data_IF_443199785874
#
_entry.id   IF_443199785874
#
_cell.length_a   1.000
_cell.length_b   1.000
_cell.length_c   1.000
_cell.angle_alpha   90.00
_cell.angle_beta   90.00
_cell.angle_gamma   90.00
#
_symmetry.space_group_name_H-M   'P 1'
#
loop_
_entity.id
_entity.type
_entity.pdbx_description
1 polymer ?
#
# COMPACT_ATOMS: atom_id res chain seq x y z
N UNK A 1 -1.28 -4.47 -10.94
CA UNK A 1 -0.48 -3.92 -11.89
C UNK A 1 0.84 -3.75 -11.34
N UNK A 2 2.23 -3.55 -12.52
CA UNK A 2 3.47 -3.26 -11.44
C UNK A 2 4.14 -2.19 -12.15
N UNK A 3 4.63 -1.61 -11.94
CA UNK A 3 5.98 -0.65 -12.72
C UNK A 3 7.33 -0.92 -11.58
N UNK A 4 8.24 -0.78 -12.99
CA UNK A 4 9.41 -1.62 -12.31
C UNK A 4 10.25 -0.09 -12.60
N UNK A 5 10.42 0.12 -11.42
CA UNK A 5 11.16 1.69 -11.78
C UNK A 5 10.62 2.83 -11.34
N UNK A 6 11.48 4.29 -11.84
CA UNK A 6 10.69 5.08 -11.31
C UNK A 6 9.47 5.82 -12.56
N UNK A 7 9.26 5.20 -13.55
CA UNK A 7 8.30 5.46 -14.86
C UNK A 7 8.25 4.14 -15.47
N UNK A 8 6.53 3.92 -15.68
CA UNK A 8 6.39 2.30 -16.59
C UNK A 8 6.82 2.75 -17.89
N UNK A 9 7.61 1.33 -18.39
CA UNK A 9 7.91 1.01 -19.90
C UNK A 9 6.33 1.22 -20.86
N UNK A 10 6.56 0.74 -22.04
CA UNK A 10 5.46 1.04 -22.85
C UNK A 10 4.23 -0.30 -22.56
N UNK A 11 5.01 -1.26 -22.19
CA UNK A 11 4.00 -2.40 -22.21
C UNK A 11 3.36 -2.17 -20.55
N UNK A 12 3.91 -2.08 -19.47
CA UNK A 12 3.43 -1.28 -18.03
C UNK A 12 2.26 0.23 -18.51
N UNK A 13 2.64 0.81 -19.24
CA UNK A 13 1.48 1.73 -19.77
C UNK A 13 0.66 1.09 -20.05
N UNK A 14 0.78 0.36 -21.16
CA UNK A 14 -0.85 -0.30 -21.76
C UNK A 14 -1.14 -0.94 -20.84
N UNK A 15 -0.31 -1.45 -20.03
CA UNK A 15 -1.44 -2.68 -18.65
C UNK A 15 -1.91 -1.74 -17.49
N UNK A 16 -2.02 -0.27 -17.36
CA UNK A 16 -2.22 0.95 -16.82
C UNK A 16 -3.69 1.11 -17.09
N UNK A 17 -3.83 1.56 -18.43
CA UNK A 17 -4.56 1.88 -19.23
C UNK A 17 -6.11 0.67 -19.19
N UNK A 18 -5.18 -0.35 -19.49
CA UNK A 18 -6.12 -1.97 -18.93
C UNK A 18 -6.86 -1.72 -18.03
N UNK A 19 -6.41 -1.51 -16.67
CA UNK A 19 -6.53 -1.80 -15.41
C UNK A 19 -7.84 -0.21 -15.23
N UNK A 20 -7.35 1.00 -15.68
CA UNK A 20 -7.88 1.89 -15.86
C UNK A 20 -9.51 1.75 -16.48
N UNK A 21 -9.52 1.39 -17.32
CA UNK A 21 -10.22 0.95 -17.95
C UNK A 21 -11.25 -0.22 -17.74
N UNK A 22 -10.85 -1.23 -17.06
CA UNK A 22 -11.78 -2.18 -16.32
C UNK A 22 -12.24 -1.69 -15.06
N UNK A 23 -11.55 -0.69 -14.20
CA UNK A 23 -11.99 0.29 -13.04
C UNK A 23 -13.46 0.93 -13.63
N UNK A 24 -13.15 1.45 -14.40
CA UNK A 24 -14.56 2.40 -15.21
C UNK A 24 -15.32 1.69 -15.45
N UNK A 25 -15.10 0.48 -15.95
CA UNK A 25 -16.42 -0.25 -16.06
C UNK A 25 -17.07 -1.20 -15.04
N UNK A 26 -16.66 -1.42 -14.11
CA UNK A 26 -17.17 -2.76 -13.02
C UNK A 26 -16.99 -1.71 -11.85
N UNK A 27 -16.36 -0.34 -11.31
CA UNK A 27 -16.01 0.33 -10.16
C UNK A 27 -15.45 -0.26 -9.05
N UNK A 28 -14.63 -1.40 -9.56
CA UNK A 28 -13.87 -2.29 -8.60
C UNK A 28 -12.52 -1.65 -8.26
N UNK A 29 -11.97 -1.45 -6.88
CA UNK A 29 -10.97 -0.43 -6.68
C UNK A 29 -9.55 -0.75 -6.84
N UNK A 30 -8.74 -0.47 -7.48
CA UNK A 30 -7.25 -0.91 -7.84
C UNK A 30 -6.13 -0.68 -7.02
N UNK A 31 -5.45 -2.12 -6.77
CA UNK A 31 -4.19 -2.36 -6.22
C UNK A 31 -3.26 -2.08 -6.80
N UNK A 32 -1.58 -1.25 -6.91
CA UNK A 32 -0.80 -1.23 -7.41
C UNK A 32 0.29 -2.31 -7.18
N UNK A 33 1.17 -2.43 -7.34
CA UNK A 33 3.11 -2.88 -7.12
C UNK A 33 3.85 -1.44 -7.47
N UNK A 34 4.42 -1.74 -6.71
CA UNK A 34 5.49 -0.64 -6.84
C UNK A 34 7.17 -1.07 -6.55
N UNK A 35 7.31 -1.86 -7.59
CA UNK A 35 8.66 -2.36 -7.64
C UNK A 35 9.81 -1.39 -6.81
N UNK A 36 10.48 -1.65 -5.69
CA UNK A 36 11.58 -1.16 -5.01
C UNK A 36 10.80 -0.04 -3.91
N UNK A 37 9.22 -0.27 -3.98
CA UNK A 37 8.90 0.92 -3.99
C UNK A 37 8.54 2.40 -4.66
N UNK A 38 8.90 2.09 -5.65
CA UNK A 38 9.04 3.14 -6.48
C UNK A 38 8.08 2.90 -7.83
N UNK A 39 7.94 4.50 -8.19
CA UNK A 39 6.95 4.31 -9.84
C UNK A 39 5.56 4.75 -9.35
N UNK A 40 5.34 4.75 -7.87
CA UNK A 40 3.78 4.84 -7.58
C UNK A 40 3.47 6.92 -8.36
N UNK A 41 4.46 7.70 -8.31
CA UNK A 41 4.01 8.82 -8.36
C UNK A 41 3.41 8.78 -10.57
N UNK A 42 4.13 7.48 -11.30
CA UNK A 42 4.06 7.35 -12.65
C UNK A 42 2.54 6.91 -12.52
N UNK A 43 2.18 6.07 -11.83
CA UNK A 43 1.26 5.20 -12.16
C UNK A 43 -0.05 6.03 -11.31
N UNK A 44 -0.12 6.73 -10.35
CA UNK A 44 -1.19 7.88 -10.29
C UNK A 44 -1.23 8.66 -11.49
N UNK A 45 -0.17 9.49 -11.66
CA UNK A 45 -0.41 10.24 -13.07
C UNK A 45 -1.08 10.03 -14.32
N UNK A 46 -0.81 8.22 -14.32
CA UNK A 46 -1.61 7.82 -15.66
C UNK A 46 -3.17 7.40 -15.47
N UNK A 47 -2.76 6.39 -14.39
CA UNK A 47 -4.33 6.32 -13.82
C UNK A 47 -5.68 7.53 -13.78
N UNK A 48 -5.26 8.55 -12.93
CA UNK A 48 -5.41 9.90 -13.06
C UNK A 48 -6.04 10.27 -14.61
N UNK A 49 -4.95 10.29 -15.60
CA UNK A 49 -5.10 11.06 -17.00
C UNK A 49 -6.45 9.91 -17.46
N UNK A 50 -6.53 8.60 -16.91
CA UNK A 50 -7.51 8.16 -17.96
C UNK A 50 -8.75 8.06 -17.00
N UNK A 51 -9.23 9.08 -16.41
CA UNK A 51 -10.29 8.94 -15.27
C UNK A 51 -10.87 8.34 -14.16
N UNK A 52 -9.54 7.71 -13.48
CA UNK A 52 -9.66 6.98 -11.91
C UNK A 52 -9.30 7.73 -11.31
N UNK A 53 -10.49 8.18 -9.97
CA UNK A 53 -10.84 8.53 -8.72
C UNK A 53 -9.13 8.35 -7.94
N UNK A 54 -8.75 9.09 -7.54
CA UNK A 54 -7.23 8.84 -6.53
C UNK A 54 -7.62 8.03 -5.65
N UNK A 55 -9.08 8.46 -4.84
CA UNK A 55 -9.66 7.77 -3.92
C UNK A 55 -9.81 6.31 -4.30
N UNK A 56 -9.84 5.53 -5.31
CA UNK A 56 -10.12 4.60 -5.81
C UNK A 56 -8.96 3.53 -5.66
N UNK A 57 -7.83 4.08 -5.82
CA UNK A 57 -6.05 3.37 -5.62
C UNK A 57 -5.83 3.10 -4.48
N UNK A 58 -5.21 2.30 -4.27
CA UNK A 58 -3.96 1.98 -2.95
C UNK A 58 -2.68 1.27 -3.89
N UNK A 59 -1.64 2.11 -3.70
CA UNK A 59 -0.32 1.70 -3.79
C UNK A 59 0.54 0.70 -2.67
N UNK A 60 0.72 -0.37 -2.89
CA UNK A 60 1.17 -1.53 -1.84
C UNK A 60 3.16 -1.27 -2.52
N UNK A 61 3.36 -1.55 -1.30
CA UNK A 61 5.29 -1.59 -1.08
C UNK A 61 6.07 -0.13 -1.09
N UNK A 62 5.22 0.60 -1.00
CA UNK A 62 5.89 2.19 -0.95
C UNK A 62 6.23 2.49 0.22
N UNK A 63 6.62 1.32 1.34
CA UNK A 63 6.93 1.31 2.61
C UNK A 63 8.54 0.64 2.40
N UNK A 64 8.90 0.36 1.09
CA UNK A 64 10.39 0.10 1.06
C UNK A 64 11.06 1.39 0.58
N UNK A 65 10.41 2.05 0.49
CA UNK A 65 10.84 3.80 0.16
C UNK A 65 10.77 4.67 1.84
N UNK A 66 12.09 5.27 2.39
CA UNK A 66 12.05 5.30 3.61
C UNK A 66 11.70 7.02 4.01
N UNK A 67 11.92 7.48 2.78
CA UNK A 67 11.34 9.56 2.93
C UNK A 67 10.19 9.73 2.66
N UNK A 68 9.88 9.73 4.27
CA UNK A 68 8.85 10.74 4.46
C UNK A 68 8.00 11.24 3.53
N UNK A 69 8.65 12.47 3.05
CA UNK A 69 8.11 13.31 1.96
C UNK A 69 7.52 12.82 0.19
N UNK A 70 8.20 11.19 0.32
CA UNK A 70 7.32 10.37 -0.86
C UNK A 70 6.02 10.10 -0.60
N UNK A 71 6.17 9.72 0.61
CA UNK A 71 4.86 9.16 1.95
C UNK A 71 3.74 10.37 1.34
N UNK A 72 4.29 11.38 1.83
CA UNK A 72 3.09 12.41 1.99
C UNK A 72 3.04 13.07 0.42
N UNK A 73 3.75 13.21 -0.34
CA UNK A 73 3.50 13.56 -2.25
C UNK A 73 2.35 12.51 -2.85
N UNK A 74 2.44 11.78 -2.14
CA UNK A 74 1.83 10.44 -2.72
C UNK A 74 0.11 10.34 -1.96
N UNK A 75 0.32 10.82 -0.93
CA UNK A 75 -1.35 10.82 -0.21
C UNK A 75 -1.54 12.29 -0.57
N UNK A 76 -1.29 13.38 -0.83
CA UNK A 76 -1.72 14.10 -0.98
C UNK A 76 -2.31 14.32 -2.34
N UNK A 77 -2.23 13.11 -2.82
CA UNK A 77 -2.58 13.19 -4.71
C UNK A 77 -4.46 12.28 -4.16
N UNK A 78 -4.34 11.94 -2.83
CA UNK A 78 -5.74 11.61 -2.49
C UNK A 78 -5.25 10.03 -2.65
N UNK A 79 -4.30 9.25 -3.30
CA UNK A 79 -4.97 7.73 -2.93
C UNK A 79 -4.43 7.25 -2.00
N UNK A 80 -4.75 6.01 -1.35
CA UNK A 80 -4.58 5.32 -0.32
C UNK A 80 -2.76 4.94 -0.24
N UNK A 81 -2.53 4.14 0.57
CA UNK A 81 -1.01 3.45 0.64
C UNK A 81 -0.97 2.16 1.63
N UNK A 82 -0.53 1.13 1.46
CA UNK A 82 -0.58 -0.14 1.58
C UNK A 82 1.00 -0.65 2.29
N UNK A 83 1.14 -0.42 3.79
CA UNK A 83 2.19 -1.01 4.23
C UNK A 83 2.28 -1.95 4.54
N UNK A 84 3.11 -3.19 3.90
CA UNK A 84 2.60 -4.32 3.62
C UNK A 84 4.49 -5.00 3.73
N UNK A 85 5.24 -4.40 3.85
CA UNK A 85 6.85 -4.76 4.28
C UNK A 85 7.37 -5.83 5.92
N UNK A 86 6.47 -5.46 6.69
CA UNK A 86 6.37 -5.13 8.23
C UNK A 86 6.72 -7.15 8.22
N UNK A 87 6.40 -7.76 7.69
CA UNK A 87 6.83 -9.30 7.48
C UNK A 87 8.05 -9.81 6.88
N UNK A 88 8.36 -8.73 5.58
CA UNK A 88 8.89 -9.49 4.44
C UNK A 88 10.13 -8.22 4.35
N UNK A 89 10.40 -7.26 4.42
CA UNK A 89 11.40 -6.23 4.55
C UNK A 89 11.65 -5.11 5.03
N UNK A 90 11.53 -5.47 6.85
CA UNK A 90 11.75 -4.30 7.37
C UNK A 90 12.50 -4.69 8.76
N UNK A 91 14.25 -5.14 8.63
CA UNK A 91 14.60 -5.42 9.74
C UNK A 91 14.76 -4.03 10.54
N UNK A 92 14.83 -2.76 10.08
CA UNK A 92 14.94 -1.58 11.36
C UNK A 92 13.59 -0.58 11.88
N UNK A 93 12.43 -2.04 11.39
CA UNK A 93 11.22 -1.55 11.88
C UNK A 93 10.61 0.34 11.51
N UNK A 94 10.97 0.54 10.07
CA UNK A 94 11.14 1.34 9.67
C UNK A 94 9.69 1.64 9.08
N UNK A 95 8.44 0.25 8.74
CA UNK A 95 7.67 0.54 8.22
C UNK A 95 6.86 1.16 9.19
N UNK A 96 6.78 0.77 10.53
CA UNK A 96 6.28 1.18 11.64
C UNK A 96 6.18 2.54 12.18
N UNK A 97 7.48 3.01 11.91
CA UNK A 97 8.03 4.26 12.04
C UNK A 97 7.17 5.39 11.41
N UNK A 98 7.02 5.09 9.70
CA UNK A 98 6.71 5.60 8.71
C UNK A 98 5.19 5.58 8.96
N UNK A 99 4.55 4.89 9.22
CA UNK A 99 3.48 4.41 9.57
C UNK A 99 2.86 5.71 10.62
N UNK A 100 3.97 5.62 11.82
CA UNK A 100 3.22 6.32 12.98
C UNK A 100 3.61 7.96 12.67
N UNK A 101 4.16 8.16 11.26
CA UNK A 101 4.87 10.09 11.07
C UNK A 101 3.63 10.11 10.13
N UNK A 102 2.81 9.58 9.45
CA UNK A 102 1.57 9.56 8.51
C UNK A 102 0.59 9.42 9.28
N UNK A 103 0.64 8.96 10.16
CA UNK A 103 -0.60 9.29 10.73
C UNK A 103 -1.14 10.37 12.06
N UNK A 104 0.22 11.05 12.20
CA UNK A 104 0.33 11.77 12.96
C UNK A 104 0.46 13.12 11.68
N UNK A 105 0.54 13.26 10.66
CA UNK A 105 0.93 13.78 9.64
C UNK A 105 -1.27 13.64 8.99
N UNK A 106 -1.77 13.00 10.03
CA UNK A 106 -3.39 13.18 9.51
C UNK A 106 -3.85 12.43 8.49
N UNK A 107 -2.81 11.13 7.75
CA UNK A 107 -3.48 10.30 6.82
C UNK A 107 -4.05 9.35 7.12
N UNK A 108 -4.41 9.06 8.39
CA UNK A 108 -4.86 7.59 8.87
C UNK A 108 -5.75 7.16 8.09
N UNK A 109 -6.93 8.02 7.32
CA UNK A 109 -8.01 7.12 6.86
C UNK A 109 -7.60 6.72 5.29
N UNK A 110 -6.36 7.09 4.81
CA UNK A 110 -5.29 6.66 3.84
C UNK A 110 -4.70 5.34 3.47
N UNK A 111 -4.54 5.16 5.19
CA UNK A 111 -3.16 3.76 5.38
C UNK A 111 -3.99 2.36 5.36
N UNK A 112 -3.63 1.71 4.99
CA UNK A 112 -3.63 0.11 4.77
C UNK A 112 -2.59 -0.43 5.54
N UNK A 113 -2.68 -2.03 5.94
CA UNK A 113 -1.13 -2.59 6.12
C UNK A 113 -1.92 -4.27 5.94
N UNK A 114 -0.82 -4.51 5.40
CA UNK A 114 -0.65 -5.93 4.68
C UNK A 114 0.61 -7.01 5.30
N UNK A 115 0.36 -7.82 4.78
CA UNK A 115 1.97 -8.92 5.23
C UNK A 115 3.02 -8.92 4.21
N UNK A 116 2.97 -8.93 2.86
CA UNK A 116 3.34 -9.63 1.43
C UNK A 116 3.90 -10.75 1.70
N UNK A 117 3.40 -11.86 2.73
CA UNK A 117 3.76 -13.04 2.81
C UNK A 117 3.92 -14.20 2.17
N UNK A 118 4.68 -13.92 1.25
CA UNK A 118 4.88 -14.25 -0.15
C UNK A 118 5.97 -15.32 -0.57
N UNK A 119 6.62 -15.78 0.74
CA UNK A 119 7.41 -17.16 1.13
C UNK A 119 7.36 -18.10 2.16
N UNK A 120 7.58 -19.13 1.76
CA UNK A 120 7.20 -20.05 2.65
C UNK A 120 8.15 -19.66 4.29
N UNK A 121 8.84 -19.37 3.83
CA UNK A 121 10.06 -18.82 5.18
C UNK A 121 9.40 -17.69 6.16
N UNK A 122 8.55 -16.89 5.56
CA UNK A 122 7.69 -16.27 6.20
C UNK A 122 6.71 -16.64 7.53
N UNK A 123 6.18 -17.82 7.31
CA UNK A 123 4.85 -18.44 7.69
C UNK A 123 5.45 -19.82 8.87
N UNK A 124 4.65 -19.09 9.36
CA UNK A 124 5.05 -20.66 11.15
C UNK A 124 4.57 -21.74 10.80
N UNK A 125 3.85 -21.90 10.44
CA UNK A 125 2.75 -23.31 10.07
C UNK A 125 3.84 -24.18 9.20
N UNK A 126 4.36 -23.79 8.05
CA UNK A 126 5.73 -24.74 7.14
C UNK A 126 6.77 -24.27 7.97
N UNK A 127 7.04 -23.70 9.21
CA UNK A 127 8.62 -23.91 9.62
C UNK A 127 9.52 -22.59 9.44
N UNK A 128 9.14 -21.74 8.88
CA UNK A 128 9.22 -20.09 8.68
C UNK A 128 9.02 -19.09 9.90
N UNK A 129 9.12 -17.99 9.92
CA UNK A 129 9.37 -16.49 11.13
C UNK A 129 8.80 -15.81 10.15
N UNK A 130 8.19 -14.99 10.22
CA UNK A 130 7.80 -14.26 11.69
C UNK A 130 6.11 -15.06 12.22
N UNK A 131 5.74 -15.19 10.86
CA UNK A 131 4.16 -15.61 10.67
C UNK A 131 2.82 -14.58 10.66
N UNK A 132 2.22 -15.44 10.10
CA UNK A 132 0.94 -13.92 10.05
C UNK A 132 0.91 -12.83 10.61
N UNK A 133 0.37 -13.52 12.64
CA UNK A 133 -0.03 -13.06 13.20
C UNK A 133 0.87 -11.91 13.92
N UNK A 134 2.36 -11.63 13.11
CA UNK A 134 3.43 -10.74 13.54
C UNK A 134 2.85 -9.50 12.99
N UNK A 135 1.97 -9.38 11.96
CA UNK A 135 1.60 -7.91 11.84
C UNK A 135 0.17 -7.36 12.30
N UNK A 136 -0.59 -8.29 13.10
CA UNK A 136 -1.59 -7.47 13.81
C UNK A 136 -0.77 -7.65 15.19
N UNK A 137 0.37 -8.04 15.96
CA UNK A 137 0.75 -7.96 17.00
C UNK A 137 1.83 -6.68 17.02
N UNK A 138 2.27 -6.54 15.80
CA UNK A 138 3.09 -5.39 15.54
C UNK A 138 2.61 -4.18 16.11
N UNK A 139 1.27 -4.08 14.78
CA UNK A 139 0.05 -2.89 14.89
C UNK A 139 -0.30 -2.25 16.22
N UNK A 140 -0.65 -3.84 17.18
CA UNK A 140 -0.94 -3.35 18.84
C UNK A 140 0.20 -3.38 19.51
N UNK A 141 0.96 -3.45 19.36
CA UNK A 141 1.96 -3.10 20.16
C UNK A 141 2.43 -1.73 20.32
N UNK A 142 2.09 -0.69 18.99
CA UNK A 142 2.47 0.20 19.04
C UNK A 142 1.65 1.80 18.86
N UNK A 143 0.55 0.92 18.42
CA UNK A 143 -1.17 1.55 18.02
C UNK A 143 -2.14 1.63 19.06
N UNK A 144 -2.72 2.51 19.50
CA UNK A 144 -3.84 2.37 20.16
C UNK A 144 -4.65 1.34 19.42
N UNK A 145 -6.00 0.96 19.94
CA UNK A 145 -7.24 0.19 19.15
C UNK A 145 -8.00 0.66 18.27
N UNK A 146 -7.91 2.51 18.46
CA UNK A 146 -8.68 2.96 17.82
C UNK A 146 -7.82 2.92 16.40
N UNK A 147 -6.80 3.45 16.14
CA UNK A 147 -5.69 3.34 15.44
C UNK A 147 -5.39 1.51 14.46
N UNK A 148 -5.84 0.60 15.38
CA UNK A 148 -5.82 -0.70 15.17
C UNK A 148 -6.87 -0.60 14.02
N UNK A 149 -8.07 -0.24 15.05
CA UNK A 149 -9.09 -0.75 14.18
C UNK A 149 -9.74 0.14 12.52
N UNK A 150 -9.17 1.10 12.88
CA UNK A 150 -9.24 2.10 11.07
C UNK A 150 -8.06 1.50 10.35
N UNK A 151 -6.77 1.15 10.59
CA UNK A 151 -6.26 -0.18 9.72
C UNK A 151 -6.48 -1.08 9.60
N UNK A 152 -7.54 -2.04 10.37
CA UNK A 152 -7.62 -3.20 9.86
C UNK A 152 -9.10 -3.54 9.65
N UNK A 153 -9.72 -2.55 10.04
CA UNK A 153 -11.48 -2.66 9.67
C UNK A 153 -11.67 -1.94 8.95
N UNK A 154 -11.89 -0.73 9.13
CA UNK A 154 -12.76 0.74 9.01
C UNK A 154 -11.88 1.16 7.15
N UNK A 155 -10.61 1.62 7.02
CA UNK A 155 -9.96 1.76 5.79
C UNK A 155 -10.25 0.73 4.69
N UNK A 156 -9.77 -0.52 4.61
CA UNK A 156 -10.08 -1.30 4.14
C UNK A 156 -11.67 -1.94 3.86
N UNK A 157 -12.67 -2.24 4.36
CA UNK A 157 -13.89 -1.71 4.33
C UNK A 157 -14.65 -0.67 3.21
N UNK A 158 -13.81 0.49 3.65
CA UNK A 158 -14.29 1.28 3.04
C UNK A 158 -13.69 1.53 1.32
N UNK A 159 -12.28 0.62 1.68
CA UNK A 159 -11.63 0.76 0.35
C UNK A 159 -12.02 0.00 -1.31
N UNK A 160 -12.59 -1.38 -0.30
CA UNK A 160 -13.09 -2.26 -0.99
C UNK A 160 -14.78 -2.72 -1.27
N UNK A 161 -15.06 -1.27 -1.02
CA UNK A 161 -16.76 -1.26 -1.24
C UNK A 161 -16.86 -0.83 -2.31
N UNK A 162 -17.65 -1.79 -3.14
CA UNK A 162 -17.91 -0.98 -4.83
C UNK A 162 -19.21 -1.42 -5.66
#
# INVERSE_FOLDING_TARGET
>A
MATMGDTPDAAEERLIEAVASAHLETGCPIITHCEEGRGGPAQVKTLVSEGVEPSRVVLSHTDKVTDPRYHRDLLDTGVNLEYDQILRQDPDGSTIQLLGEMIEGGYLSQLMVGTDGARRTLWAELGGSPGLAHLVKTISDHFDPDIHHALFVENPARFLAF
#
